data_IF_183246157721
#
_entry.id   IF_183246157721
#
_cell.length_a   1.000
_cell.length_b   1.000
_cell.length_c   1.000
_cell.angle_alpha   90.00
_cell.angle_beta   90.00
_cell.angle_gamma   90.00
#
_symmetry.space_group_name_H-M   'P 1'
#
loop_
_entity.id
_entity.type
_entity.pdbx_description
1 polymer ?
#
# COMPACT_ATOMS: atom_id res chain seq x y z
N UNK A 1 4.97 -13.03 4.44
CA UNK A 1 4.05 -14.54 3.10
C UNK A 1 2.75 -13.90 2.31
N UNK A 2 3.21 -13.43 1.24
CA UNK A 2 2.42 -13.34 0.32
C UNK A 2 1.65 -14.69 -0.11
N UNK A 3 0.40 -14.76 0.26
CA UNK A 3 -0.45 -15.91 -0.86
C UNK A 3 -1.45 -15.81 -1.43
N UNK A 4 -2.10 -14.62 -1.29
CA UNK A 4 -2.99 -14.04 -2.30
C UNK A 4 -2.48 -13.02 -3.69
N UNK A 5 -1.49 -12.22 -3.24
CA UNK A 5 -1.34 -11.23 -4.11
C UNK A 5 0.27 -12.22 -5.03
N UNK A 6 0.33 -11.95 -6.04
CA UNK A 6 1.27 -12.46 -7.20
C UNK A 6 2.51 -11.48 -7.13
N UNK A 7 2.44 -10.41 -6.75
CA UNK A 7 3.25 -9.71 -6.86
C UNK A 7 4.31 -9.57 -5.51
N UNK A 8 5.52 -9.49 -5.69
CA UNK A 8 6.69 -10.27 -4.56
C UNK A 8 7.28 -8.92 -4.02
N UNK A 9 7.97 -8.89 -3.13
CA UNK A 9 8.42 -7.35 -2.25
C UNK A 9 9.52 -6.70 -3.45
N UNK A 10 10.24 -7.73 -4.07
CA UNK A 10 11.20 -7.04 -5.38
C UNK A 10 9.73 -6.27 -6.47
N UNK A 11 9.17 -7.34 -7.01
CA UNK A 11 7.71 -6.73 -8.25
C UNK A 11 7.88 -5.41 -7.51
N UNK A 12 7.11 -5.19 -6.03
CA UNK A 12 6.82 -3.93 -5.41
C UNK A 12 8.00 -2.68 -5.49
N UNK A 13 8.67 -3.15 -5.32
CA UNK A 13 10.00 -2.05 -5.32
C UNK A 13 10.22 -1.51 -6.95
N UNK A 14 10.84 -2.37 -7.70
CA UNK A 14 10.50 -2.43 -9.14
C UNK A 14 9.45 -1.32 -9.66
N UNK A 15 8.18 -1.34 -9.55
CA UNK A 15 7.00 -0.85 -9.57
C UNK A 15 7.07 0.87 -9.18
N UNK A 16 7.68 1.02 -7.90
CA UNK A 16 7.46 2.15 -6.96
C UNK A 16 8.48 2.66 -7.76
N UNK A 17 9.94 2.43 -8.14
CA UNK A 17 11.01 3.16 -8.64
C UNK A 17 10.64 3.53 -9.82
N UNK A 18 10.02 2.54 -10.94
CA UNK A 18 9.17 3.00 -12.05
C UNK A 18 8.13 4.36 -12.38
N UNK A 19 7.38 4.08 -10.91
CA UNK A 19 6.77 5.55 -10.37
C UNK A 19 7.55 6.82 -9.94
N UNK A 20 8.49 6.66 -9.43
CA UNK A 20 9.47 7.75 -9.08
C UNK A 20 8.93 8.02 -7.59
N UNK A 21 8.85 6.99 -7.13
CA UNK A 21 7.95 7.10 -5.55
C UNK A 21 8.80 6.14 -4.62
N UNK A 22 9.48 6.91 -3.40
CA UNK A 22 10.26 5.96 -2.37
C UNK A 22 9.23 5.26 -1.21
N UNK A 23 7.81 5.10 -1.36
CA UNK A 23 6.95 4.43 -0.44
C UNK A 23 5.79 3.94 -1.40
N UNK A 24 4.86 3.11 -0.50
CA UNK A 24 3.25 3.08 -0.87
C UNK A 24 2.75 4.59 -0.07
N UNK A 25 3.20 4.85 1.29
CA UNK A 25 2.71 5.52 1.60
C UNK A 25 2.63 6.92 0.91
N UNK A 26 3.33 7.42 -0.03
CA UNK A 26 3.66 8.89 -0.83
C UNK A 26 2.58 8.65 -2.00
N UNK A 27 1.80 7.47 -2.38
CA UNK A 27 1.31 7.11 -3.37
C UNK A 27 -0.13 7.52 -2.98
N UNK A 28 -0.31 7.98 -1.40
CA UNK A 28 -1.88 7.95 -0.88
C UNK A 28 -1.82 9.52 -0.49
N UNK A 29 -0.69 10.25 -0.83
CA UNK A 29 -0.71 11.89 -0.20
C UNK A 29 -1.25 12.54 -1.46
N UNK A 30 -1.74 11.68 -2.51
CA UNK A 30 -2.77 12.20 -3.65
C UNK A 30 -4.40 12.26 -3.30
N UNK A 31 -4.65 11.17 -1.98
CA UNK A 31 -5.60 11.68 -1.75
C UNK A 31 -5.92 12.62 -0.61
N UNK A 32 -6.58 13.06 -0.66
CA UNK A 32 -7.62 14.31 0.22
C UNK A 32 -7.81 13.63 1.72
N UNK A 33 -7.29 14.49 2.38
CA UNK A 33 -7.24 14.16 4.32
C UNK A 33 -8.44 13.83 4.35
N UNK A 34 -9.37 14.41 4.47
CA UNK A 34 -10.62 14.31 4.39
C UNK A 34 -11.49 13.30 4.33
N UNK A 35 -10.97 12.66 3.48
CA UNK A 35 -11.41 11.25 2.96
C UNK A 35 -10.79 10.23 3.24
N UNK A 36 -9.50 10.54 3.76
CA UNK A 36 -8.68 9.23 3.77
C UNK A 36 -9.25 8.56 5.51
N UNK A 37 -9.41 7.27 5.71
CA UNK A 37 -9.35 7.15 6.83
C UNK A 37 -7.75 6.93 7.60
N UNK A 38 -8.35 7.54 8.82
CA UNK A 38 -7.07 7.79 9.77
C UNK A 38 -6.89 6.75 10.79
N UNK A 39 -7.53 6.03 11.13
CA UNK A 39 -7.74 4.82 11.56
C UNK A 39 -7.67 3.29 11.39
N UNK A 40 -7.42 2.25 11.80
CA UNK A 40 -7.51 0.85 11.12
C UNK A 40 -8.74 0.19 11.01
N UNK A 41 -9.24 -0.66 9.98
CA UNK A 41 -10.57 -1.59 9.71
C UNK A 41 -10.66 -2.16 11.12
N UNK A 42 -11.87 -1.60 11.10
CA UNK A 42 -12.61 -2.66 12.46
C UNK A 42 -12.77 -3.81 11.74
N UNK A 43 -11.83 -4.97 11.80
CA UNK A 43 -12.00 -6.27 11.22
C UNK A 43 -11.40 -7.21 12.33
N UNK A 44 -11.73 -8.28 12.55
CA UNK A 44 -11.19 -9.72 13.34
C UNK A 44 -9.93 -9.65 12.32
N UNK A 45 -8.65 -10.26 13.30
CA UNK A 45 -7.73 -10.65 12.56
C UNK A 45 -7.60 -11.72 11.29
N UNK A 46 -7.05 -11.65 10.27
CA UNK A 46 -6.67 -12.18 9.04
C UNK A 46 -6.31 -13.77 9.98
N UNK A 47 -6.80 -14.71 9.31
CA UNK A 47 -6.59 -15.94 9.40
C UNK A 47 -5.29 -16.67 9.00
#
# INVERSE_FOLDING_TARGET
MRRYTSATDADRRAMLDAMGAASIDELFEQTPPDVRLDRDLDLPPGL
#
